data_IF_200602077382
#
_entry.id   IF_200602077382
#
_cell.length_a   1.000
_cell.length_b   1.000
_cell.length_c   1.000
_cell.angle_alpha   90.00
_cell.angle_beta   90.00
_cell.angle_gamma   90.00
#
_symmetry.space_group_name_H-M   'P 1'
#
loop_
_entity.id
_entity.type
_entity.pdbx_description
1 polymer ?
#
# COMPACT_ATOMS: atom_id res chain seq x y z
N UNK A 1 -2.09 15.67 -22.64
CA UNK A 1 -3.24 16.07 -22.27
C UNK A 1 -4.38 16.48 -22.75
N UNK A 2 -5.44 16.36 -23.16
CA UNK A 2 -6.59 17.06 -23.84
C UNK A 2 -7.51 17.67 -22.52
N UNK A 3 -7.07 18.96 -22.51
CA UNK A 3 -8.21 20.23 -21.97
C UNK A 3 -10.07 19.78 -21.85
N UNK A 4 -10.18 19.19 -22.51
CA UNK A 4 -11.87 18.57 -22.34
C UNK A 4 -12.46 18.12 -21.34
N UNK A 5 -11.49 17.43 -20.96
CA UNK A 5 -11.65 16.19 -19.69
C UNK A 5 -11.49 16.86 -18.49
N UNK A 6 -10.70 17.96 -18.19
CA UNK A 6 -10.08 18.34 -16.73
C UNK A 6 -10.89 19.03 -16.18
N UNK A 7 -12.13 19.58 -16.66
CA UNK A 7 -13.31 19.99 -15.51
C UNK A 7 -13.92 19.16 -14.39
N UNK A 8 -14.33 18.07 -15.31
CA UNK A 8 -15.03 17.16 -14.21
C UNK A 8 -14.05 16.30 -13.12
N UNK A 9 -12.81 16.20 -13.63
CA UNK A 9 -11.72 15.84 -12.72
C UNK A 9 -11.91 15.78 -10.99
N UNK A 10 -12.45 15.23 -9.83
CA UNK A 10 -12.51 16.04 -8.71
C UNK A 10 -11.24 15.97 -8.47
N UNK A 11 -10.46 15.61 -8.61
CA UNK A 11 -8.54 16.20 -7.95
C UNK A 11 -8.26 17.15 -8.64
N UNK A 12 -9.38 17.96 -9.79
CA UNK A 12 -8.37 19.08 -10.40
C UNK A 12 -8.30 20.52 -9.47
N UNK A 13 -9.87 20.58 -8.85
CA UNK A 13 -9.88 21.48 -7.70
C UNK A 13 -8.75 21.48 -6.64
N UNK A 14 -9.03 20.48 -5.87
CA UNK A 14 -7.50 20.53 -4.74
C UNK A 14 -6.49 20.76 -5.02
N UNK A 15 -5.96 19.68 -6.21
CA UNK A 15 -4.66 19.67 -7.19
C UNK A 15 -4.05 21.23 -7.20
N UNK A 16 -5.18 21.87 -7.66
CA UNK A 16 -5.31 23.99 -7.97
C UNK A 16 -5.06 24.39 -6.57
N UNK A 17 -6.14 24.60 -6.20
CA UNK A 17 -5.48 24.93 -4.62
C UNK A 17 -4.16 24.64 -3.85
N UNK A 18 -4.06 23.67 -3.62
CA UNK A 18 -2.78 23.12 -3.14
C UNK A 18 -1.19 23.68 -3.97
N UNK A 19 -1.39 24.03 -5.52
CA UNK A 19 -0.62 24.63 -5.94
C UNK A 19 -0.21 26.06 -5.87
N UNK A 20 -1.32 26.99 -5.83
CA UNK A 20 -1.89 28.20 -5.86
C UNK A 20 -1.31 28.58 -4.38
N UNK A 21 -1.48 27.34 -3.16
CA UNK A 21 -1.06 27.41 -1.59
C UNK A 21 0.72 27.66 -1.86
N UNK A 22 1.37 26.79 -2.34
CA UNK A 22 2.36 26.30 -2.28
C UNK A 22 3.17 27.65 -3.24
N UNK A 23 2.63 28.25 -4.20
CA UNK A 23 3.15 29.39 -4.80
C UNK A 23 3.42 30.40 -3.77
N UNK A 24 2.54 30.84 -3.27
CA UNK A 24 1.93 31.74 -2.37
C UNK A 24 2.62 31.47 -0.83
N UNK A 25 3.62 30.15 -0.70
CA UNK A 25 3.91 30.01 0.61
C UNK A 25 5.83 29.76 0.11
N UNK A 26 6.13 29.54 -0.87
CA UNK A 26 7.55 29.50 -1.22
C UNK A 26 8.45 30.68 -1.75
N UNK A 27 7.91 31.74 -1.81
CA UNK A 27 8.56 32.85 -2.12
C UNK A 27 9.09 33.35 -3.15
N UNK A 28 10.65 33.24 -3.39
CA UNK A 28 11.13 33.12 -4.51
C UNK A 28 11.97 31.87 -5.01
N UNK A 29 11.64 30.86 -3.76
CA UNK A 29 12.15 29.65 -4.10
C UNK A 29 11.47 28.60 -5.48
N UNK A 30 11.95 28.58 -6.62
CA UNK A 30 10.77 27.69 -7.54
C UNK A 30 10.80 26.06 -7.26
N UNK A 31 9.54 25.81 -7.98
CA UNK A 31 8.74 24.49 -7.63
C UNK A 31 9.53 23.84 -8.95
N UNK A 32 10.78 22.91 -8.67
CA UNK A 32 11.29 22.26 -9.70
C UNK A 32 10.92 20.54 -10.22
N UNK A 33 10.15 20.60 -9.01
CA UNK A 33 9.27 19.29 -9.52
C UNK A 33 8.52 18.52 -8.44
N UNK A 34 7.63 17.26 -8.58
CA UNK A 34 6.52 16.87 -8.34
C UNK A 34 6.92 15.05 -8.19
N UNK A 35 6.69 14.73 -6.86
CA UNK A 35 7.11 13.24 -6.46
C UNK A 35 5.55 12.53 -5.86
N UNK A 36 5.08 11.68 -7.01
CA UNK A 36 4.12 11.02 -6.48
C UNK A 36 3.91 9.71 -6.10
N UNK A 37 3.44 9.51 -4.91
CA UNK A 37 3.24 8.04 -4.20
C UNK A 37 2.39 7.25 -4.97
N UNK A 38 2.29 5.83 -5.74
CA UNK A 38 1.72 5.56 -6.59
C UNK A 38 1.68 3.98 -5.74
N UNK A 39 0.60 3.35 -5.22
CA UNK A 39 0.44 2.01 -4.40
C UNK A 39 1.04 1.10 -5.33
N UNK A 40 0.32 1.04 -6.92
CA UNK A 40 0.87 -0.80 -7.51
C UNK A 40 1.87 0.04 -8.63
N UNK A 41 2.75 -0.76 -8.70
CA UNK A 41 3.85 -0.75 -9.94
C UNK A 41 3.86 -1.82 -10.65
N UNK A 42 3.14 -2.36 -10.32
CA UNK A 42 3.61 -4.24 -11.12
C UNK A 42 4.95 -5.08 -11.37
N UNK A 43 4.92 -5.56 -12.52
CA UNK A 43 6.27 -6.14 -12.28
C UNK A 43 7.33 -5.43 -13.37
N UNK A 44 6.85 -4.22 -13.74
CA UNK A 44 7.70 -3.35 -14.84
C UNK A 44 8.42 -2.22 -13.72
N UNK A 45 7.61 -1.96 -12.75
CA UNK A 45 8.02 -0.32 -12.09
C UNK A 45 8.70 -0.56 -10.95
N UNK A 46 10.06 -0.88 -11.10
CA UNK A 46 11.38 -1.33 -10.06
C UNK A 46 11.86 -0.20 -9.50
N UNK A 47 11.65 1.01 -10.05
CA UNK A 47 12.66 2.68 -9.58
C UNK A 47 11.34 3.41 -9.69
N UNK A 48 12.07 4.77 -9.03
CA UNK A 48 10.78 6.01 -9.31
C UNK A 48 11.12 6.31 -11.06
N UNK A 49 10.03 6.75 -11.58
CA UNK A 49 10.20 7.38 -13.25
C UNK A 49 9.73 8.25 -13.33
N UNK A 50 10.16 8.96 -14.02
CA UNK A 50 9.82 10.50 -14.72
C UNK A 50 8.19 10.27 -15.46
N UNK A 51 7.26 10.52 -15.16
CA UNK A 51 5.63 10.22 -15.42
C UNK A 51 5.93 11.23 -16.90
N UNK A 52 5.19 10.25 -17.86
CA UNK A 52 5.05 10.48 -19.25
C UNK A 52 3.35 9.79 -19.73
N UNK A 53 3.18 10.15 -20.97
CA UNK A 53 1.74 9.91 -21.11
C UNK A 53 1.59 8.22 -21.31
N UNK A 54 2.81 7.51 -21.96
CA UNK A 54 2.86 6.05 -21.90
C UNK A 54 3.05 5.40 -20.31
N UNK A 55 3.99 5.89 -19.42
CA UNK A 55 3.76 5.46 -17.41
C UNK A 55 2.82 5.56 -17.68
N UNK A 56 1.71 6.75 -17.79
CA UNK A 56 0.25 6.95 -17.27
C UNK A 56 -0.15 5.29 -17.86
N UNK A 57 -0.62 5.35 -18.93
CA UNK A 57 -1.29 4.13 -20.00
C UNK A 57 -0.67 3.02 -18.95
N UNK A 58 0.28 2.67 -18.75
CA UNK A 58 0.68 1.37 -18.35
C UNK A 58 0.52 1.28 -16.43
N UNK A 59 0.29 2.81 -15.99
CA UNK A 59 0.27 2.08 -14.56
C UNK A 59 -1.84 2.53 -14.59
N UNK A 60 -2.53 2.94 -15.19
CA UNK A 60 -3.99 2.56 -15.56
C UNK A 60 -4.45 1.28 -15.93
N UNK A 61 -3.29 0.46 -16.60
CA UNK A 61 -3.32 -0.67 -17.00
C UNK A 61 -2.99 -1.89 -15.87
N UNK A 62 -2.96 -1.33 -14.73
CA UNK A 62 -3.02 -1.83 -13.39
C UNK A 62 -3.78 -1.76 -12.63
N UNK A 63 -4.72 -0.98 -12.85
CA UNK A 63 -6.10 -0.86 -11.98
C UNK A 63 -7.18 -2.30 -11.50
N UNK A 64 -7.14 -2.92 -12.31
CA UNK A 64 -7.61 -4.53 -12.31
C UNK A 64 -6.76 -4.97 -10.40
N UNK A 65 -5.09 -4.47 -10.54
CA UNK A 65 -4.73 -5.46 -9.64
C UNK A 65 -4.93 -4.40 -8.06
N UNK A 66 -5.27 -2.89 -8.06
CA UNK A 66 -5.47 -2.29 -7.38
C UNK A 66 -6.70 -1.03 -7.53
N UNK A 67 -7.60 -1.59 -7.70
CA UNK A 67 -9.00 -1.00 -7.63
C UNK A 67 -9.22 0.46 -7.37
N UNK A 68 -9.03 0.41 -6.34
CA UNK A 68 -9.36 1.26 -5.09
C UNK A 68 -8.01 2.49 -4.54
N UNK A 69 -6.61 1.69 -5.11
CA UNK A 69 -5.64 3.34 -5.09
C UNK A 69 -4.97 3.33 -6.01
N UNK A 70 -5.33 2.47 -6.76
CA UNK A 70 -4.90 3.02 -8.16
C UNK A 70 -5.03 4.35 -9.06
N UNK A 71 -6.54 4.18 -9.27
CA UNK A 71 -7.31 5.28 -9.52
C UNK A 71 -7.04 6.55 -8.69
N UNK A 72 -7.06 6.50 -7.65
CA UNK A 72 -6.83 8.08 -6.52
C UNK A 72 -5.21 8.42 -6.69
N UNK A 73 -4.11 7.19 -7.01
CA UNK A 73 -2.80 7.51 -7.39
C UNK A 73 -2.73 8.64 -8.14
N UNK A 74 -3.24 7.96 -9.64
CA UNK A 74 -3.40 8.53 -11.10
C UNK A 74 -4.02 9.71 -11.28
N UNK A 75 -5.02 10.04 -10.20
CA UNK A 75 -5.91 11.47 -10.41
C UNK A 75 -5.14 12.51 -10.06
N UNK A 76 -4.34 12.97 -9.17
CA UNK A 76 -3.55 14.07 -8.89
C UNK A 76 -1.90 14.32 -10.09
N UNK A 77 -1.99 12.91 -10.60
CA UNK A 77 -0.83 13.01 -11.61
C UNK A 77 -1.64 13.72 -12.95
N UNK A 78 -2.61 13.34 -13.08
CA UNK A 78 -3.64 13.55 -14.08
C UNK A 78 -3.70 15.11 -13.96
N UNK A 79 -4.47 15.37 -12.98
CA UNK A 79 -4.61 16.54 -12.79
C UNK A 79 -3.51 17.77 -12.69
N UNK A 80 -2.49 17.80 -11.76
CA UNK A 80 -1.17 18.31 -12.17
C UNK A 80 -0.55 18.19 -13.05
N UNK A 81 -0.73 17.46 -14.40
CA UNK A 81 -0.11 17.17 -15.65
C UNK A 81 -1.01 18.28 -16.62
N UNK A 82 -2.09 18.50 -16.57
CA UNK A 82 -2.88 19.55 -17.11
C UNK A 82 -2.88 20.81 -16.67
N UNK A 83 -2.58 21.13 -15.51
CA UNK A 83 -2.40 22.40 -14.37
C UNK A 83 -0.79 22.99 -15.10
N UNK A 84 -0.17 21.98 -14.61
CA UNK A 84 1.40 22.39 -15.20
C UNK A 84 1.93 21.53 -15.80
N UNK A 85 1.92 21.60 -17.40
CA UNK A 85 2.49 20.43 -18.03
C UNK A 85 4.17 21.13 -17.92
N UNK A 86 4.48 21.88 -17.91
CA UNK A 86 6.25 21.86 -17.61
C UNK A 86 7.07 21.34 -16.15
N UNK A 87 5.93 21.49 -15.29
CA UNK A 87 6.98 20.67 -14.06
C UNK A 87 6.95 19.23 -14.54
N UNK A 88 8.28 19.10 -14.12
CA UNK A 88 8.66 17.27 -14.05
C UNK A 88 7.78 16.92 -13.03
N UNK A 89 7.31 15.74 -12.97
CA UNK A 89 6.63 14.69 -12.48
C UNK A 89 7.26 13.90 -11.94
N UNK A 90 7.62 12.65 -11.15
CA UNK A 90 8.09 11.11 -11.14
C UNK A 90 6.90 10.68 -9.54
N UNK A 91 6.71 9.28 -10.36
CA UNK A 91 5.70 8.35 -9.87
C UNK A 91 7.08 7.23 -8.47
N UNK A 92 6.69 7.36 -7.69
CA UNK A 92 7.23 6.58 -6.76
C UNK A 92 6.80 4.60 -6.68
N UNK A 93 7.00 4.04 -6.00
CA UNK A 93 6.31 2.88 -6.48
C UNK A 93 6.36 2.02 -4.96
N UNK A 94 5.85 2.02 -4.32
CA UNK A 94 5.40 1.26 -2.52
C UNK A 94 5.45 -0.41 -3.39
N UNK A 95 5.24 -0.94 -4.44
CA UNK A 95 5.94 -2.26 -4.84
C UNK A 95 7.59 -1.96 -4.91
N UNK A 96 8.40 -0.90 -5.48
CA UNK A 96 9.71 -1.13 -6.17
C UNK A 96 10.67 -1.78 -4.86
N UNK A 97 10.29 -1.81 -4.05
CA UNK A 97 11.67 -2.25 -3.10
C UNK A 97 11.87 -3.77 -2.82
N UNK A 98 10.27 -4.57 -2.93
CA UNK A 98 10.20 -5.60 -2.92
C UNK A 98 10.62 -6.57 -4.62
N UNK A 99 10.79 -5.90 -5.51
CA UNK A 99 11.52 -6.54 -6.48
C UNK A 99 12.60 -7.64 -6.30
N UNK A 100 13.32 -7.54 -5.34
CA UNK A 100 14.82 -8.13 -5.22
C UNK A 100 13.51 -9.07 -4.31
N UNK A 101 12.90 -9.67 -3.93
CA UNK A 101 12.42 -10.80 -3.41
C UNK A 101 12.85 -12.07 -4.49
N UNK A 102 13.18 -13.60 -4.05
CA UNK A 102 13.23 -14.87 -4.60
C UNK A 102 11.83 -15.17 -5.62
N UNK A 103 12.09 -15.57 -6.89
CA UNK A 103 10.42 -16.40 -7.60
C UNK A 103 9.58 -17.14 -6.39
N UNK A 104 10.51 -17.80 -5.73
CA UNK A 104 9.22 -18.86 -4.89
C UNK A 104 8.81 -18.02 -3.80
N UNK A 105 9.28 -16.84 -3.46
CA UNK A 105 8.31 -16.20 -2.61
C UNK A 105 7.60 -14.94 -3.11
N UNK A 106 7.97 -14.69 -4.68
CA UNK A 106 6.70 -13.95 -5.54
C UNK A 106 5.46 -15.21 -5.82
N UNK A 107 5.80 -16.03 -6.03
CA UNK A 107 4.73 -17.48 -6.09
C UNK A 107 3.52 -17.61 -5.70
N UNK A 108 2.69 -17.67 -6.16
CA UNK A 108 0.91 -17.92 -5.45
C UNK A 108 0.89 -19.49 -6.42
N UNK A 109 0.78 -20.50 -5.48
CA UNK A 109 -0.18 -21.64 -5.66
C UNK A 109 -1.36 -21.95 -6.70
N UNK A 110 -1.46 -21.32 -7.64
CA UNK A 110 -2.30 -21.12 -8.85
C UNK A 110 -1.95 -21.30 -10.09
N UNK A 111 -2.60 -22.09 -10.77
CA UNK A 111 -2.50 -22.26 -11.98
C UNK A 111 -1.58 -21.12 -13.06
N UNK A 112 -0.93 -21.77 -13.83
CA UNK A 112 0.24 -20.74 -14.55
C UNK A 112 -0.10 -19.86 -14.85
N UNK A 113 -1.43 -19.67 -15.38
CA UNK A 113 -2.02 -18.51 -16.58
C UNK A 113 -2.42 -17.57 -15.51
N UNK A 114 -2.34 -17.40 -13.89
CA UNK A 114 -2.20 -16.49 -13.22
C UNK A 114 -1.56 -15.85 -13.03
N UNK A 115 -0.21 -16.25 -12.61
CA UNK A 115 1.43 -15.79 -13.11
C UNK A 115 1.20 -15.39 -14.40
N UNK A 116 1.30 -15.66 -15.24
CA UNK A 116 1.28 -14.99 -16.91
C UNK A 116 0.37 -13.97 -16.90
N UNK A 117 -0.34 -13.35 -16.45
CA UNK A 117 -1.71 -12.83 -15.73
C UNK A 117 -1.52 -11.47 -15.02
N UNK A 118 0.09 -11.55 -14.42
CA UNK A 118 0.46 -11.18 -13.08
C UNK A 118 0.16 -10.95 -11.87
N UNK A 119 -0.74 -11.93 -11.53
CA UNK A 119 -1.32 -12.59 -10.19
C UNK A 119 -0.18 -13.23 -9.66
N UNK A 120 0.38 -12.11 -8.66
CA UNK A 120 1.82 -12.67 -7.48
C UNK A 120 1.93 -11.91 -6.63
N UNK A 121 2.58 -12.19 -5.42
CA UNK A 121 2.76 -11.42 -4.43
C UNK A 121 3.81 -10.07 -5.00
N UNK A 122 3.30 -9.00 -4.42
CA UNK A 122 4.32 -7.42 -4.88
C UNK A 122 4.86 -7.15 -3.60
N UNK A 123 4.04 -6.89 -2.64
CA UNK A 123 4.12 -6.15 -1.37
C UNK A 123 4.23 -4.38 -1.47
N UNK A 124 4.30 -4.44 -0.14
CA UNK A 124 3.74 -2.98 -0.08
C UNK A 124 4.63 -2.48 1.18
N UNK A 125 4.50 -0.74 1.25
CA UNK A 125 5.23 0.03 2.30
C UNK A 125 6.69 -0.02 1.95
N UNK A 126 7.11 -0.51 0.31
CA UNK A 126 8.49 -0.43 -0.14
C UNK A 126 9.40 0.68 0.16
N UNK A 127 8.34 1.93 -0.30
CA UNK A 127 9.10 2.94 0.12
C UNK A 127 9.53 3.48 1.73
N UNK A 128 8.61 3.01 2.45
CA UNK A 128 8.89 3.04 4.05
C UNK A 128 10.24 2.02 4.21
N UNK A 129 10.59 0.86 3.53
CA UNK A 129 11.37 -0.15 3.95
C UNK A 129 12.78 0.05 3.15
N UNK A 130 12.55 1.06 1.82
CA UNK A 130 13.47 1.44 1.64
C UNK A 130 14.38 2.75 2.05
N UNK A 131 13.52 3.40 2.66
CA UNK A 131 13.91 4.32 3.50
C UNK A 131 14.90 3.68 4.45
N UNK A 132 14.24 2.58 5.70
CA UNK A 132 14.70 1.96 6.55
C UNK A 132 16.58 1.27 6.38
N UNK A 133 15.84 0.66 5.01
CA UNK A 133 17.07 -0.35 4.69
C UNK A 133 18.49 1.07 4.01
N UNK A 134 18.47 2.05 3.75
CA UNK A 134 19.43 3.16 3.58
C UNK A 134 19.71 4.02 4.68
N UNK A 135 19.19 3.44 5.68
CA UNK A 135 19.15 4.28 7.15
C UNK A 135 20.06 2.94 8.33
N UNK A 136 19.72 1.58 7.80
CA UNK A 136 20.56 1.02 8.59
C UNK A 136 21.85 0.87 8.89
N UNK A 137 22.70 1.16 7.80
CA UNK A 137 23.82 1.03 8.01
C UNK A 137 24.49 2.13 8.98
N UNK A 138 23.84 2.97 8.99
CA UNK A 138 24.66 3.92 9.81
C UNK A 138 24.14 3.80 11.44
N UNK A 139 22.78 2.98 11.74
CA UNK A 139 22.67 3.09 12.86
C UNK A 139 23.05 1.90 13.66
N UNK A 140 23.26 0.53 12.71
CA UNK A 140 24.04 -0.79 12.93
C UNK A 140 24.71 -1.20 11.71
N UNK A 141 25.79 -1.71 11.50
CA UNK A 141 26.14 -1.93 10.18
C UNK A 141 25.91 -3.38 10.07
N UNK A 142 25.90 -4.38 11.57
CA UNK A 142 25.83 -5.36 11.59
C UNK A 142 24.43 -6.03 11.58
N UNK A 143 23.61 -5.13 11.90
CA UNK A 143 21.93 -5.42 11.33
C UNK A 143 21.67 -4.78 9.86
N UNK A 144 22.22 -3.82 9.12
CA UNK A 144 22.44 -3.80 7.86
C UNK A 144 22.70 -5.01 6.75
N UNK A 145 24.26 -5.48 7.39
CA UNK A 145 25.20 -6.65 6.63
C UNK A 145 24.03 -7.96 6.94
N UNK A 146 23.68 -7.86 7.91
CA UNK A 146 22.88 -9.27 8.52
C UNK A 146 21.26 -9.65 7.73
N UNK A 147 20.58 -10.71 8.58
CA UNK A 147 19.72 -10.92 8.34
C UNK A 147 18.40 -9.70 9.64
N UNK A 148 17.68 -9.23 9.29
CA UNK A 148 16.59 -8.24 9.75
C UNK A 148 15.19 -8.42 9.57
N UNK A 149 14.18 -8.35 10.52
CA UNK A 149 13.11 -8.52 10.44
C UNK A 149 12.71 -6.48 10.64
N UNK A 150 12.05 -5.90 9.54
CA UNK A 150 11.62 -4.89 9.73
C UNK A 150 9.84 -4.73 10.13
N UNK A 151 9.59 -4.37 10.82
CA UNK A 151 7.66 -3.86 11.78
C UNK A 151 7.27 -2.79 11.09
N UNK A 152 7.03 -2.20 9.77
CA UNK A 152 6.16 -1.06 9.58
C UNK A 152 4.70 -1.38 10.49
N UNK A 153 4.32 -0.84 11.13
CA UNK A 153 2.73 -0.35 12.26
C UNK A 153 2.52 0.78 11.82
N UNK A 154 1.22 1.13 11.80
CA UNK A 154 0.49 2.00 11.34
C UNK A 154 -0.65 1.76 11.25
N UNK A 155 -1.63 2.18 10.71
CA UNK A 155 -2.93 2.14 10.53
C UNK A 155 -2.70 0.48 9.16
N UNK A 156 -2.18 0.36 8.35
CA UNK A 156 -1.79 -0.37 7.26
C UNK A 156 -0.40 -0.80 8.29
N UNK A 157 -0.06 -2.15 8.35
CA UNK A 157 0.54 -2.61 8.99
C UNK A 157 1.73 -3.94 7.90
N UNK A 158 2.76 -4.07 7.86
CA UNK A 158 3.47 -5.57 7.29
C UNK A 158 4.37 -5.35 7.79
N UNK A 159 5.12 -6.65 7.81
CA UNK A 159 6.67 -7.20 7.64
C UNK A 159 7.30 -7.23 6.42
N UNK A 160 8.67 -6.75 6.78
CA UNK A 160 9.45 -6.83 5.82
C UNK A 160 10.92 -7.64 6.04
N UNK A 161 11.39 -9.28 5.82
CA UNK A 161 12.47 -9.71 5.89
C UNK A 161 13.27 -9.49 4.84
N UNK A 162 14.33 -8.68 5.77
CA UNK A 162 15.76 -8.09 4.77
C UNK A 162 16.91 -8.98 5.00
N UNK A 163 17.87 -9.26 4.38
CA UNK A 163 19.23 -9.93 4.10
C UNK A 163 19.70 -8.86 3.27
N UNK A 164 21.10 -8.45 4.10
CA UNK A 164 22.08 -7.66 3.19
C UNK A 164 21.38 -5.55 3.02
N UNK A 165 20.43 -5.90 4.04
CA UNK A 165 19.67 -4.59 3.10
C UNK A 165 18.41 -4.91 1.83
N UNK A 166 18.24 -5.72 1.38
CA UNK A 166 17.16 -6.18 0.55
C UNK A 166 16.56 -7.19 0.88
N UNK A 167 14.98 -6.79 0.17
CA UNK A 167 13.80 -7.49 0.47
C UNK A 167 13.80 -8.57 0.21
N UNK A 168 13.61 -9.71 1.02
CA UNK A 168 13.73 -11.58 0.37
C UNK A 168 12.21 -11.92 0.88
N UNK A 169 11.43 -11.51 1.58
CA UNK A 169 10.23 -11.76 2.17
C UNK A 169 9.51 -10.64 2.84
N UNK A 170 7.93 -10.52 2.89
CA UNK A 170 6.99 -9.20 2.91
C UNK A 170 5.59 -9.82 2.91
N UNK A 171 5.08 -9.69 4.37
CA UNK A 171 3.89 -10.26 4.83
C UNK A 171 2.48 -9.71 3.42
N UNK A 172 2.71 -8.48 3.27
CA UNK A 172 1.81 -8.24 1.91
C UNK A 172 1.60 -8.89 0.57
N UNK A 173 0.53 -9.45 0.42
CA UNK A 173 0.90 -10.40 -0.89
C UNK A 173 0.47 -9.66 -2.40
N UNK A 174 -0.66 -10.32 -3.02
CA UNK A 174 -0.78 -9.79 -4.43
C UNK A 174 -1.84 -8.00 -4.30
N UNK A 175 -2.03 -8.17 -2.83
CA UNK A 175 -2.85 -7.02 -2.42
C UNK A 175 -2.39 -6.48 -0.95
N UNK A 176 -2.90 -5.31 -0.87
CA UNK A 176 -2.54 -4.45 0.68
C UNK A 176 -3.45 -5.45 1.87
N UNK A 177 -4.47 -6.22 1.52
CA UNK A 177 -5.01 -7.12 2.64
C UNK A 177 -4.59 -8.07 2.87
N UNK A 178 -3.34 -8.57 2.67
CA UNK A 178 -2.73 -9.78 3.25
C UNK A 178 -1.42 -9.44 4.08
N UNK A 179 -1.20 -10.84 5.14
CA UNK A 179 -0.70 -10.46 5.74
C UNK A 179 -1.15 -10.09 7.60
N UNK A 180 -0.62 -8.95 8.17
CA UNK A 180 -0.83 -8.36 9.66
C UNK A 180 -2.77 -7.97 9.57
N UNK A 181 -2.53 -8.11 10.70
CA UNK A 181 -4.08 -7.34 10.98
C UNK A 181 -3.93 -6.12 11.34
N UNK A 182 -4.92 -5.30 10.38
CA UNK A 182 -4.81 -3.72 10.57
C UNK A 182 -5.69 -3.17 10.91
N UNK A 183 -5.74 -1.50 11.38
CA UNK A 183 -7.05 -0.59 12.09
C UNK A 183 -8.40 -1.67 11.39
N UNK A 184 -8.54 -1.63 9.50
CA UNK A 184 -9.97 -2.30 8.91
C UNK A 184 -9.34 -2.80 8.27
N UNK A 185 -8.54 -3.36 7.72
CA UNK A 185 -8.15 -4.49 6.96
C UNK A 185 -7.85 -5.81 7.70
N UNK A 186 -8.44 -6.80 7.22
CA UNK A 186 -8.54 -8.01 7.67
C UNK A 186 -7.47 -8.65 7.63
N UNK A 187 -5.98 -8.79 7.23
CA UNK A 187 -5.04 -9.64 7.11
C UNK A 187 -5.42 -11.01 6.37
N UNK A 188 -4.13 -11.64 6.61
CA UNK A 188 -4.72 -13.38 6.01
C UNK A 188 -5.47 -13.47 6.83
N UNK A 189 -6.35 -14.40 5.42
CA UNK A 189 -7.32 -15.01 6.35
C UNK A 189 -7.45 -15.80 4.70
N UNK A 190 -8.33 -17.50 5.73
CA UNK A 190 -8.57 -18.96 4.82
C UNK A 190 -9.62 -17.74 3.31
N UNK A 191 -9.30 -17.96 2.32
CA UNK A 191 -10.01 -18.45 0.95
C UNK A 191 -11.51 -18.65 1.50
N UNK A 192 -11.43 -20.25 2.22
CA UNK A 192 -13.43 -20.68 2.55
C UNK A 192 -13.68 -19.56 2.83
N UNK A 193 -13.57 -18.40 3.56
CA UNK A 193 -14.45 -17.27 4.21
C UNK A 193 -15.36 -16.65 2.93
N UNK A 194 -14.10 -15.92 1.90
CA UNK A 194 -14.82 -15.67 0.92
C UNK A 194 -15.72 -16.28 0.17
N UNK A 195 -15.80 -18.07 0.05
CA UNK A 195 -16.96 -18.69 -0.62
C UNK A 195 -17.79 -18.33 0.53
N UNK A 196 -18.01 -18.56 1.69
CA UNK A 196 -18.99 -18.75 2.51
C UNK A 196 -19.77 -17.02 2.31
N UNK A 197 -19.22 -15.99 2.15
CA UNK A 197 -19.60 -15.13 2.16
C UNK A 197 -20.32 -14.56 0.74
N UNK A 198 -19.76 -15.01 0.26
CA UNK A 198 -20.56 -15.42 -1.26
C UNK A 198 -21.94 -15.73 -1.50
N UNK A 199 -21.58 -17.32 -0.98
CA UNK A 199 -22.53 -18.53 -1.24
C UNK A 199 -23.69 -18.61 0.12
N UNK A 200 -23.23 -18.12 0.96
CA UNK A 200 -24.15 -17.89 2.13
C UNK A 200 -24.85 -17.00 2.65
N UNK A 201 -23.87 -15.47 2.66
CA UNK A 201 -24.51 -14.14 2.59
C UNK A 201 -25.06 -13.32 1.55
N UNK A 202 -24.96 -14.30 0.40
CA UNK A 202 -25.44 -13.37 -0.66
C UNK A 202 -24.35 -12.26 -1.55
N UNK A 203 -23.29 -12.09 -0.85
CA UNK A 203 -22.48 -11.06 -0.98
C UNK A 203 -21.59 -11.04 -1.87
N UNK A 204 -21.74 -9.94 -3.03
CA UNK A 204 -20.56 -9.93 -4.52
C UNK A 204 -19.30 -9.20 -3.78
N UNK A 205 -18.78 -8.71 -5.45
CA UNK A 205 -17.67 -8.60 -5.17
C UNK A 205 -16.74 -7.27 -4.43
N UNK A 206 -18.13 -6.12 -4.65
CA UNK A 206 -18.11 -4.85 -4.12
C UNK A 206 -18.37 -4.72 -2.51
N UNK A 207 -19.50 -6.01 -1.71
CA UNK A 207 -19.66 -6.06 -0.73
C UNK A 207 -18.61 -7.00 0.58
N UNK A 208 -17.69 -8.16 -0.37
CA UNK A 208 -16.61 -8.49 0.36
C UNK A 208 -15.14 -7.42 0.33
N UNK A 209 -15.34 -6.34 -1.05
CA UNK A 209 -13.99 -5.71 -0.96
C UNK A 209 -14.38 -5.25 0.48
N UNK A 210 -15.65 -4.27 0.64
CA UNK A 210 -16.04 -3.54 1.81
C UNK A 210 -16.04 -4.50 3.12
N UNK A 211 -16.58 -5.52 3.94
CA UNK A 211 -16.30 -6.01 4.25
C UNK A 211 -14.58 -6.38 4.91
N UNK A 212 -13.42 -6.35 3.82
CA UNK A 212 -12.50 -6.76 3.79
C UNK A 212 -11.55 -5.58 4.30
N UNK A 213 -11.73 -4.16 3.67
CA UNK A 213 -11.04 -3.18 3.47
C UNK A 213 -11.70 -2.22 4.78
N UNK A 214 -12.61 -2.19 4.96
CA UNK A 214 -13.76 -1.09 5.62
C UNK A 214 -13.94 -1.32 7.08
N UNK A 215 -14.35 -2.98 6.87
CA UNK A 215 -15.20 -3.26 8.32
C UNK A 215 -14.44 -4.46 8.97
N UNK A 216 -13.16 -4.93 9.09
CA UNK A 216 -12.60 -5.88 9.51
C UNK A 216 -11.53 -5.28 10.35
N UNK A 217 -10.32 -6.44 10.43
CA UNK A 217 -9.23 -5.99 11.27
C UNK A 217 -9.70 -5.49 13.19
N UNK A 218 -8.72 -4.71 13.25
CA UNK A 218 -9.31 -4.20 14.91
C UNK A 218 -10.44 -3.69 15.05
N UNK A 219 -11.10 -2.60 13.88
CA UNK A 219 -12.52 -2.30 14.07
C UNK A 219 -13.18 -3.70 14.16
N UNK A 220 -13.27 -4.70 13.17
CA UNK A 220 -14.32 -5.48 13.12
C UNK A 220 -13.98 -6.75 14.68
N UNK A 221 -12.56 -6.84 15.00
CA UNK A 221 -12.42 -7.95 16.42
C UNK A 221 -13.31 -7.05 17.76
N UNK A 222 -12.92 -5.74 17.44
CA UNK A 222 -14.01 -4.74 18.64
C UNK A 222 -14.89 -4.35 18.61
N UNK A 223 -15.16 -4.34 17.63
CA UNK A 223 -16.38 -3.67 17.37
C UNK A 223 -16.47 -2.33 18.08
N UNK A 224 -15.72 -1.44 17.77
CA UNK A 224 -15.29 -0.16 19.12
C UNK A 224 -14.48 0.69 17.83
N UNK A 225 -13.09 0.58 17.40
CA UNK A 225 -12.48 1.35 17.08
C UNK A 225 -11.39 0.72 16.39
N UNK A 226 -10.77 0.89 15.17
CA UNK A 226 -9.55 0.89 14.46
C UNK A 226 -8.23 1.50 15.01
N UNK A 227 -8.55 2.35 16.00
CA UNK A 227 -7.15 3.59 16.46
C UNK A 227 -6.48 2.19 18.16
N UNK A 228 -5.33 1.91 17.43
CA UNK A 228 -4.39 1.13 18.49
C UNK A 228 -4.35 1.87 19.85
N UNK A 229 -4.51 3.31 20.00
CA UNK A 229 -4.83 4.11 21.16
C UNK A 229 -5.82 4.28 22.01
N UNK A 230 -7.17 3.62 21.29
CA UNK A 230 -8.38 4.02 22.03
C UNK A 230 -8.80 2.59 22.51
N UNK A 231 -8.23 1.39 21.72
CA UNK A 231 -8.53 -0.20 22.32
C UNK A 231 -7.82 -0.35 23.27
N UNK A 232 -6.22 0.34 23.29
CA UNK A 232 -5.21 0.24 24.80
C UNK A 232 -5.88 1.00 25.55
N UNK A 233 -6.65 2.71 25.71
CA UNK A 233 -6.64 2.83 26.87
C UNK A 233 -8.27 2.15 27.67
N UNK A 234 -9.07 1.31 26.44
CA UNK A 234 -10.37 0.42 27.08
C UNK A 234 -9.33 -1.41 27.46
N UNK A 235 -8.34 -1.42 26.84
CA UNK A 235 -7.84 -2.57 27.61
C UNK A 235 -8.65 -2.96 28.94
N UNK A 236 -8.43 -2.34 29.45
CA UNK A 236 -8.57 -3.25 31.03
C UNK A 236 -9.91 -2.95 31.75
N UNK A 237 -10.51 -2.44 31.04
CA UNK A 237 -12.65 -2.28 31.06
C UNK A 237 -13.31 -3.09 29.74
N UNK A 238 -12.82 -3.11 28.65
CA UNK A 238 -13.27 -3.92 27.99
C UNK A 238 -12.55 -4.95 26.93
N UNK A 239 -13.61 -6.03 27.64
CA UNK A 239 -12.48 -7.35 27.09
C UNK A 239 -12.55 -7.32 25.08
N UNK A 240 -13.32 -6.82 24.54
CA UNK A 240 -13.46 -6.65 23.35
C UNK A 240 -12.25 -6.00 22.75
N UNK A 241 -11.75 -4.49 23.18
CA UNK A 241 -10.49 -3.96 23.06
C UNK A 241 -9.51 -5.16 23.40
N UNK A 242 -9.39 -6.00 24.63
CA UNK A 242 -8.08 -6.55 24.81
C UNK A 242 -8.34 -7.40 23.97
N UNK A 243 -9.39 -8.42 23.25
CA UNK A 243 -9.11 -9.35 22.18
C UNK A 243 -8.39 -8.65 20.64
N UNK A 244 -8.99 -7.32 20.44
CA UNK A 244 -8.51 -7.23 19.43
C UNK A 244 -6.66 -7.08 19.30
N UNK A 245 -6.80 -6.61 20.25
CA UNK A 245 -5.30 -6.02 21.05
C UNK A 245 -4.47 -7.68 20.42
N UNK A 246 -4.98 -8.43 21.75
CA UNK A 246 -3.98 -9.97 21.63
C UNK A 246 -4.03 -10.90 20.69
N UNK A 247 -5.23 -10.53 19.91
CA UNK A 247 -4.71 -10.93 18.19
C UNK A 247 -4.08 -10.45 17.43
N UNK A 248 -3.74 -9.16 17.18
CA UNK A 248 -2.84 -8.41 16.59
C UNK A 248 -1.77 -8.52 16.92
N UNK A 249 -1.13 -8.63 17.88
CA UNK A 249 -0.07 -9.39 18.59
C UNK A 249 0.32 -10.35 18.27
N UNK A 250 -0.85 -11.49 18.57
CA UNK A 250 -0.71 -13.07 17.83
C UNK A 250 0.11 -12.87 16.44
N UNK A 251 -1.14 -12.74 15.81
CA UNK A 251 -0.98 -12.48 14.44
C UNK A 251 0.85 -11.99 13.96
N UNK A 252 0.79 -10.52 14.82
CA UNK A 252 2.16 -10.19 14.24
C UNK A 252 3.24 -11.17 14.66
N UNK A 253 3.07 -11.56 15.56
CA UNK A 253 4.55 -12.56 16.33
C UNK A 253 4.52 -13.82 15.76
N UNK A 254 3.26 -13.90 15.09
CA UNK A 254 3.33 -15.58 14.08
C UNK A 254 4.15 -14.90 12.86
N UNK A 255 3.44 -14.16 12.54
CA UNK A 255 4.50 -13.60 10.80
C UNK A 255 5.92 -13.52 11.05
N UNK A 256 6.59 -12.93 12.58
CA UNK A 256 7.92 -12.92 12.44
C UNK A 256 8.80 -13.79 12.69
N UNK A 257 7.81 -15.05 13.14
CA UNK A 257 9.04 -16.23 13.57
C UNK A 257 8.77 -17.11 12.68
#
# INVERSE_FOLDING_TARGET
WDAAGAGDDPHHGPVSTLIDWVGGHLGDVPLLGVGHRVVHGGADFIAPVRVTPEVMARLEALTPFDPLHQPASLGPIRALGALRPDLPQVACFDTAFHHTMPETARRLALPRRYEEGGVRRYGFHGLSYDYIAGRLPDLSPRLAAGRTVVAHLGNGASLCALAAGRSIETTMGFSVLDGLVMGTRCGQIDPGVLLYMMRAEGLDAAGIEDVLYRRAGLLGVSDLSADMRDLHARAGSDGRAAQALALFVYRLTQQVG
#
